data_IF_469268544961
#
_entry.id   IF_469268544961
#
_cell.length_a   1.000
_cell.length_b   1.000
_cell.length_c   1.000
_cell.angle_alpha   90.00
_cell.angle_beta   90.00
_cell.angle_gamma   90.00
#
_symmetry.space_group_name_H-M   'P 1'
#
loop_
_entity.id
_entity.type
_entity.pdbx_description
1 polymer ?
#
# COMPACT_ATOMS: atom_id res chain seq x y z
N UNK A 1 -16.02 -25.50 10.65
CA UNK A 1 -15.41 -26.77 11.19
C UNK A 1 -16.52 -27.33 10.14
N UNK A 2 -16.28 -28.49 9.69
CA UNK A 2 -17.19 -29.13 8.33
C UNK A 2 -18.23 -29.57 8.25
N UNK A 3 -18.97 -29.30 7.39
CA UNK A 3 -20.18 -30.03 6.91
C UNK A 3 -19.90 -30.01 5.49
N UNK A 4 -19.45 -31.56 5.23
CA UNK A 4 -19.45 -31.65 3.92
C UNK A 4 -19.39 -33.37 3.84
N UNK A 5 -20.48 -34.59 4.66
CA UNK A 5 -20.38 -35.73 4.42
C UNK A 5 -21.50 -36.30 4.26
N UNK A 6 -22.47 -36.30 3.31
CA UNK A 6 -23.93 -36.96 3.37
C UNK A 6 -24.32 -36.78 1.73
N UNK A 7 -23.60 -36.96 0.86
CA UNK A 7 -24.60 -37.61 -0.07
C UNK A 7 -23.36 -38.29 -1.17
N UNK A 8 -24.21 -39.27 -2.05
CA UNK A 8 -22.70 -40.51 -2.37
C UNK A 8 -22.61 -41.72 -1.57
N UNK A 9 -23.81 -42.18 -1.27
CA UNK A 9 -23.90 -43.66 -0.53
C UNK A 9 -25.30 -44.02 -0.58
N UNK A 10 -25.39 -44.27 -2.33
CA UNK A 10 -26.08 -45.24 -3.17
C UNK A 10 -25.91 -45.81 -4.70
N UNK A 11 -25.23 -46.84 -4.54
CA UNK A 11 -25.11 -47.58 -5.57
C UNK A 11 -24.25 -48.64 -5.68
N UNK A 12 -24.16 -49.43 -4.56
CA UNK A 12 -23.41 -50.96 -4.22
C UNK A 12 -24.49 -51.73 -4.48
N UNK A 13 -25.37 -52.44 -5.53
CA UNK A 13 -26.11 -53.46 -5.90
C UNK A 13 -24.63 -54.57 -6.57
N UNK A 14 -24.72 -55.97 -6.24
CA UNK A 14 -24.43 -56.98 -6.60
C UNK A 14 -23.52 -57.28 -7.42
N UNK A 15 -22.48 -57.29 -7.90
CA UNK A 15 -22.10 -58.40 -8.76
C UNK A 15 -20.60 -59.36 -8.33
N UNK A 16 -20.86 -60.46 -7.47
CA UNK A 16 -19.49 -60.81 -7.13
C UNK A 16 -19.11 -61.50 -8.55
N UNK A 17 -17.54 -61.85 -8.21
CA UNK A 17 -16.44 -62.89 -9.03
C UNK A 17 -16.46 -62.48 -10.55
N UNK A 18 -15.27 -61.97 -10.88
CA UNK A 18 -13.99 -62.68 -11.51
C UNK A 18 -12.69 -62.38 -11.54
N UNK A 19 -12.13 -62.36 -10.48
CA UNK A 19 -10.64 -62.70 -10.22
C UNK A 19 -9.59 -62.89 -11.01
N UNK A 20 -9.13 -62.39 -12.00
CA UNK A 20 -8.31 -62.43 -12.79
C UNK A 20 -7.98 -60.89 -12.78
N UNK A 21 -6.55 -60.59 -12.56
CA UNK A 21 -5.69 -59.41 -12.88
C UNK A 21 -5.76 -57.75 -12.18
N UNK A 22 -5.46 -58.04 -11.05
CA UNK A 22 -5.46 -56.79 -9.82
C UNK A 22 -3.97 -56.78 -9.53
N UNK A 23 -3.45 -56.80 -10.88
CA UNK A 23 -1.59 -55.39 -10.61
C UNK A 23 -1.38 -54.34 -11.31
N UNK A 24 -2.43 -53.90 -11.78
CA UNK A 24 -2.93 -52.68 -12.83
C UNK A 24 -3.51 -51.52 -11.93
N UNK A 25 -4.44 -51.79 -10.88
CA UNK A 25 -5.09 -50.99 -9.63
C UNK A 25 -4.50 -49.81 -8.90
N UNK A 26 -3.64 -50.37 -8.26
CA UNK A 26 -3.14 -49.67 -6.69
C UNK A 26 -2.26 -48.38 -7.47
N UNK A 27 -1.49 -48.29 -8.96
CA UNK A 27 -1.39 -46.92 -9.46
C UNK A 27 -1.82 -46.08 -9.64
N UNK A 28 -2.99 -46.47 -10.12
CA UNK A 28 -3.99 -45.12 -10.59
C UNK A 28 -4.48 -44.15 -9.26
N UNK A 29 -4.50 -45.06 -8.37
CA UNK A 29 -5.31 -44.63 -6.72
C UNK A 29 -4.13 -43.57 -6.21
N UNK A 30 -2.83 -44.21 -6.28
CA UNK A 30 -1.69 -43.45 -5.83
C UNK A 30 -1.36 -42.40 -6.87
N UNK A 31 -1.35 -42.46 -7.80
CA UNK A 31 -1.20 -41.21 -8.54
C UNK A 31 -2.19 -39.84 -8.68
N UNK A 32 -3.79 -40.05 -7.78
CA UNK A 32 -4.61 -39.27 -8.07
C UNK A 32 -4.62 -38.50 -6.55
N UNK A 33 -4.18 -39.11 -5.74
CA UNK A 33 -3.79 -38.66 -4.36
C UNK A 33 -2.02 -37.53 -4.59
N UNK A 34 -1.91 -38.00 -5.15
CA UNK A 34 -0.34 -37.27 -5.77
C UNK A 34 -0.34 -35.77 -6.49
N UNK A 35 -1.89 -35.93 -7.29
CA UNK A 35 -2.15 -34.77 -7.95
C UNK A 35 -3.10 -33.91 -7.10
N UNK A 36 -3.49 -34.08 -6.48
CA UNK A 36 -4.57 -33.45 -5.05
C UNK A 36 -3.75 -32.31 -4.60
N UNK A 37 -2.67 -33.07 -3.89
CA UNK A 37 -1.48 -32.72 -2.88
C UNK A 37 -0.81 -31.65 -3.39
N UNK A 38 -0.68 -31.63 -5.12
CA UNK A 38 0.31 -30.73 -5.90
C UNK A 38 -1.11 -29.51 -6.50
N UNK A 39 -2.03 -29.66 -6.84
CA UNK A 39 -3.29 -28.69 -6.99
C UNK A 39 -3.65 -27.99 -5.82
N UNK A 40 -3.46 -28.23 -4.45
CA UNK A 40 -3.58 -27.15 -3.19
C UNK A 40 -2.59 -26.51 -3.21
N UNK A 41 -1.28 -27.28 -3.14
CA UNK A 41 -0.08 -26.54 -2.74
C UNK A 41 0.03 -25.18 -3.89
N UNK A 42 -0.28 -25.49 -5.30
CA UNK A 42 -0.24 -24.63 -6.41
C UNK A 42 -1.37 -23.57 -5.96
N UNK A 43 -2.68 -23.75 -5.38
CA UNK A 43 -3.51 -23.26 -5.27
C UNK A 43 -3.32 -22.19 -3.60
N UNK A 44 -2.64 -22.64 -3.31
CA UNK A 44 -2.60 -21.88 -1.86
C UNK A 44 -1.42 -20.70 -1.98
N UNK A 45 -0.10 -20.95 -3.01
CA UNK A 45 0.62 -20.01 -3.80
C UNK A 45 0.32 -19.22 -4.37
N UNK A 46 -0.45 -19.27 -5.25
CA UNK A 46 -1.15 -18.49 -6.39
C UNK A 46 -1.87 -17.84 -5.56
N UNK A 47 -2.83 -17.62 -4.50
CA UNK A 47 -3.77 -16.77 -3.67
C UNK A 47 -2.60 -15.83 -3.38
N UNK A 48 -1.28 -16.58 -2.36
CA UNK A 48 -0.53 -15.79 -1.35
C UNK A 48 0.54 -14.45 -2.92
N UNK A 49 0.84 -15.26 -3.63
CA UNK A 49 1.40 -14.04 -4.87
C UNK A 49 0.05 -13.29 -5.75
N UNK A 50 -0.68 -13.59 -5.52
CA UNK A 50 -2.15 -12.39 -5.80
C UNK A 50 -2.21 -11.55 -4.71
N UNK A 51 -2.40 -11.79 -3.51
CA UNK A 51 -2.64 -10.90 -2.40
C UNK A 51 -1.37 -10.21 -2.30
N UNK A 52 0.12 -10.32 -2.26
CA UNK A 52 0.93 -9.67 -2.58
C UNK A 52 1.05 -8.57 -3.26
N UNK A 53 0.60 -8.76 -4.69
CA UNK A 53 0.69 -8.19 -5.87
C UNK A 53 -0.42 -6.91 -5.68
N UNK A 54 -2.08 -7.19 -5.05
CA UNK A 54 -2.80 -6.55 -4.95
C UNK A 54 -2.05 -5.41 -4.08
N UNK A 55 -1.46 -5.77 -2.62
CA UNK A 55 -1.11 -4.97 -1.64
C UNK A 55 0.08 -4.02 -1.84
N UNK A 56 1.05 -4.77 -3.16
CA UNK A 56 1.92 -4.02 -3.88
C UNK A 56 1.20 -2.62 -4.37
N UNK A 57 0.06 -3.20 -5.68
CA UNK A 57 -0.15 -2.17 -6.40
C UNK A 57 -0.95 -1.07 -5.66
N UNK A 58 -1.51 -1.50 -4.20
CA UNK A 58 -2.44 -0.61 -3.66
C UNK A 58 -1.42 0.78 -3.30
N UNK A 59 -0.12 0.05 -2.50
CA UNK A 59 1.09 0.82 -2.24
C UNK A 59 1.46 2.27 -3.40
N UNK A 60 1.62 1.38 -4.43
CA UNK A 60 1.55 2.15 -5.26
C UNK A 60 0.87 3.46 -5.30
N UNK A 61 -0.27 2.71 -5.63
CA UNK A 61 -1.60 3.46 -6.33
C UNK A 61 -2.01 4.54 -5.22
N UNK A 62 -1.83 4.48 -3.64
CA UNK A 62 -1.37 5.41 -2.69
C UNK A 62 -0.73 6.21 -3.06
N UNK A 63 0.31 6.15 -3.14
CA UNK A 63 1.49 6.68 -3.12
C UNK A 63 0.60 8.06 -4.25
N UNK A 64 0.70 7.81 -5.54
CA UNK A 64 0.57 8.03 -6.46
C UNK A 64 -0.60 9.46 -6.31
N UNK A 65 -1.69 8.92 -5.34
CA UNK A 65 -2.83 9.71 -5.21
C UNK A 65 -2.31 10.59 -3.98
N UNK A 66 -1.80 10.42 -3.30
CA UNK A 66 -1.31 11.21 -2.10
C UNK A 66 -0.44 12.47 -3.07
N UNK A 67 1.13 11.59 -3.68
CA UNK A 67 1.27 12.98 -4.36
C UNK A 67 1.00 13.59 -5.22
N UNK A 68 0.38 12.87 -6.16
CA UNK A 68 -0.08 13.73 -7.57
C UNK A 68 -1.58 13.91 -7.79
N UNK A 69 -2.25 13.18 -6.74
CA UNK A 69 -3.65 12.97 -7.33
C UNK A 69 -4.40 12.56 -8.66
N UNK A 70 -3.76 10.95 -8.66
CA UNK A 70 -3.56 10.50 -10.05
C UNK A 70 -4.02 9.08 -9.71
N UNK A 71 -4.91 9.21 -10.84
CA UNK A 71 -5.26 7.64 -11.04
C UNK A 71 -5.07 6.70 -12.63
N UNK A 72 -3.83 6.33 -12.19
CA UNK A 72 -3.70 5.96 -13.68
C UNK A 72 -4.49 4.87 -14.15
N UNK A 73 -4.14 4.62 -15.38
CA UNK A 73 -5.16 3.91 -16.48
C UNK A 73 -4.77 2.60 -16.04
N UNK A 74 -5.54 1.69 -15.52
CA UNK A 74 -4.98 0.51 -15.02
C UNK A 74 -5.62 -1.15 -16.38
N UNK A 75 -5.24 -1.58 -16.81
CA UNK A 75 -5.79 -2.83 -17.65
C UNK A 75 -6.39 -3.54 -16.74
N UNK A 76 -7.66 -4.10 -17.54
CA UNK A 76 -8.88 -4.77 -17.09
C UNK A 76 -9.19 -5.96 -17.77
N UNK A 77 -10.32 -6.82 -17.24
CA UNK A 77 -10.93 -8.20 -17.97
C UNK A 77 -9.87 -9.43 -17.42
N UNK A 78 -8.90 -9.21 -16.33
CA UNK A 78 -8.88 -10.69 -15.88
C UNK A 78 -9.43 -10.69 -14.85
N UNK A 79 -10.50 -12.20 -14.35
CA UNK A 79 -11.78 -12.28 -13.49
C UNK A 79 -10.99 -12.04 -12.32
N UNK A 80 -11.96 -11.47 -11.65
CA UNK A 80 -11.32 -11.43 -9.78
C UNK A 80 -10.40 -12.45 -8.97
N UNK A 81 -11.10 -13.50 -9.39
CA UNK A 81 -10.32 -14.95 -8.66
C UNK A 81 -10.81 -16.18 -9.83
N UNK A 82 -9.74 -17.21 -9.79
CA UNK A 82 -9.88 -18.37 -10.52
C UNK A 82 -8.90 -19.47 -9.99
N UNK A 83 -9.99 -20.53 -10.13
CA UNK A 83 -9.33 -22.02 -9.77
C UNK A 83 -8.80 -22.55 -10.89
N UNK A 84 -8.86 -21.97 -12.08
CA UNK A 84 -8.22 -22.86 -13.63
C UNK A 84 -7.37 -22.09 -13.85
N UNK A 85 -6.24 -22.94 -13.95
CA UNK A 85 -4.71 -22.24 -14.38
C UNK A 85 -4.50 -21.45 -15.28
N UNK A 86 -5.62 -20.74 -16.33
CA UNK A 86 -5.15 -19.92 -17.24
C UNK A 86 -5.77 -18.46 -16.84
N UNK A 87 -7.22 -18.82 -16.38
CA UNK A 87 -7.77 -17.17 -15.26
C UNK A 87 -6.52 -16.99 -14.12
N UNK A 88 -6.12 -18.21 -13.54
CA UNK A 88 -4.57 -17.35 -12.65
C UNK A 88 -3.22 -17.14 -13.10
N UNK A 89 -3.01 -17.49 -14.43
CA UNK A 89 -2.43 -16.78 -15.11
C UNK A 89 -2.31 -15.26 -15.92
N UNK A 90 -4.30 -15.32 -16.29
CA UNK A 90 -4.57 -13.96 -16.41
C UNK A 90 -4.34 -12.83 -15.59
N UNK A 91 -4.98 -13.36 -14.34
CA UNK A 91 -4.79 -12.42 -13.22
C UNK A 91 -3.29 -11.95 -12.97
N UNK A 92 -2.64 -12.86 -13.00
CA UNK A 92 -1.19 -12.15 -12.83
C UNK A 92 -0.29 -11.72 -13.73
N UNK A 93 -0.99 -11.87 -15.10
CA UNK A 93 -0.60 -10.59 -15.77
C UNK A 93 -1.05 -9.68 -16.12
N UNK A 94 -2.23 -9.65 -15.63
CA UNK A 94 -3.15 -8.23 -15.54
C UNK A 94 -2.31 -7.26 -14.36
N UNK A 95 -2.03 -7.73 -12.97
CA UNK A 95 -1.92 -7.07 -11.62
C UNK A 95 -0.03 -6.93 -11.65
N UNK A 96 1.12 -7.79 -12.93
CA UNK A 96 1.99 -7.36 -12.98
C UNK A 96 1.95 -5.90 -14.07
N UNK A 97 1.39 -6.23 -14.81
CA UNK A 97 1.03 -5.00 -16.08
C UNK A 97 0.57 -3.63 -15.15
N UNK A 98 -0.24 -3.74 -13.92
CA UNK A 98 -0.58 -2.92 -13.74
C UNK A 98 0.01 -2.19 -12.31
N UNK A 99 1.07 -3.42 -12.25
CA UNK A 99 2.16 -2.79 -11.24
C UNK A 99 3.20 -1.97 -11.72
N UNK A 100 3.79 -2.12 -13.18
CA UNK A 100 4.58 -1.65 -13.54
C UNK A 100 3.81 -0.42 -14.27
N UNK A 101 2.94 -0.23 -14.87
CA UNK A 101 1.87 0.99 -14.78
C UNK A 101 2.11 2.12 -13.94
N UNK A 102 2.34 1.69 -12.57
CA UNK A 102 1.66 2.48 -11.25
C UNK A 102 3.43 2.61 -11.19
N UNK A 103 4.54 2.02 -11.16
CA UNK A 103 5.75 2.25 -10.68
C UNK A 103 6.19 3.16 -12.31
N UNK A 104 5.78 2.89 -13.37
CA UNK A 104 6.41 4.22 -14.32
C UNK A 104 5.69 5.62 -14.00
N UNK A 105 4.45 5.74 -13.95
CA UNK A 105 3.72 6.79 -13.04
C UNK A 105 4.73 7.37 -11.82
N UNK A 106 5.35 6.78 -11.09
CA UNK A 106 5.87 6.91 -10.19
C UNK A 106 7.07 7.54 -10.32
N UNK A 107 7.87 7.35 -11.22
CA UNK A 107 9.02 7.07 -11.62
C UNK A 107 9.47 8.62 -12.10
N UNK A 108 8.60 9.00 -13.11
CA UNK A 108 8.31 10.24 -13.81
C UNK A 108 8.34 11.50 -12.81
N UNK A 109 7.00 10.84 -11.56
CA UNK A 109 7.11 11.91 -10.29
C UNK A 109 8.10 11.80 -9.26
N UNK A 110 9.13 10.71 -9.59
CA UNK A 110 10.51 11.24 -8.89
C UNK A 110 11.98 12.04 -9.68
N UNK A 111 11.23 11.87 -10.69
CA UNK A 111 12.40 12.33 -11.80
C UNK A 111 11.93 14.08 -11.49
N UNK A 112 11.09 14.45 -11.60
CA UNK A 112 10.47 15.69 -11.54
C UNK A 112 10.68 16.81 -10.19
N UNK A 113 10.32 15.63 -9.21
CA UNK A 113 11.07 16.34 -7.92
C UNK A 113 12.36 16.29 -7.73
N UNK A 114 12.86 15.59 -8.57
CA UNK A 114 14.43 15.58 -8.26
C UNK A 114 15.08 16.63 -9.09
N UNK A 115 14.50 16.97 -10.25
CA UNK A 115 14.63 18.21 -11.36
C UNK A 115 14.42 19.25 -10.87
N UNK A 116 12.91 19.32 -9.62
CA UNK A 116 13.31 20.63 -8.81
C UNK A 116 14.14 20.55 -7.68
N UNK A 117 14.96 19.86 -7.16
CA UNK A 117 15.47 20.02 -6.31
C UNK A 117 17.29 20.64 -6.88
N UNK A 118 17.36 20.33 -7.99
CA UNK A 118 18.02 21.12 -8.53
C UNK A 118 18.18 22.04 -8.67
N UNK A 119 17.28 22.42 -9.40
CA UNK A 119 16.62 23.79 -10.07
C UNK A 119 15.34 24.10 -9.44
N UNK A 120 14.67 24.71 -7.91
CA UNK A 120 13.94 25.06 -7.53
C UNK A 120 13.27 26.31 -7.97
N UNK A 121 12.35 25.85 -8.87
CA UNK A 121 11.35 27.42 -8.69
C UNK A 121 10.38 28.19 -8.01
N UNK A 122 9.93 29.39 -7.99
CA UNK A 122 9.06 29.85 -6.85
C UNK A 122 8.12 28.88 -6.90
N UNK A 123 7.75 28.82 -5.44
CA UNK A 123 6.28 27.90 -5.27
C UNK A 123 6.58 26.22 -5.18
N UNK A 124 7.89 25.40 -5.54
CA UNK A 124 8.31 24.09 -5.43
C UNK A 124 9.21 24.01 -4.13
N UNK A 125 9.07 24.68 -3.10
CA UNK A 125 9.89 24.42 -2.08
C UNK A 125 9.23 24.79 -0.77
N UNK A 126 8.74 24.22 0.27
CA UNK A 126 7.99 24.31 1.46
C UNK A 126 9.18 24.39 2.93
N UNK A 127 9.12 25.29 3.40
CA UNK A 127 10.19 25.26 4.59
C UNK A 127 9.05 24.93 5.92
N UNK A 128 8.83 23.67 6.55
CA UNK A 128 8.10 23.68 8.01
C UNK A 128 9.00 23.53 9.22
N UNK A 129 8.30 24.60 9.69
CA UNK A 129 8.95 24.48 10.96
C UNK A 129 7.51 24.47 11.90
N UNK A 130 8.38 24.04 13.32
CA UNK A 130 7.30 23.96 14.28
C UNK A 130 7.98 24.60 15.61
N UNK A 131 7.27 24.97 16.57
CA UNK A 131 7.85 25.71 17.78
C UNK A 131 7.32 24.73 18.63
N UNK A 132 5.95 23.89 18.81
CA UNK A 132 5.74 23.40 20.20
C UNK A 132 5.22 22.21 19.45
N UNK A 133 5.49 20.68 20.30
CA UNK A 133 4.93 19.22 19.66
C UNK A 133 4.38 18.91 20.96
N UNK A 134 3.16 18.67 21.31
CA UNK A 134 3.21 17.72 22.46
C UNK A 134 2.09 16.41 22.01
N UNK A 135 2.35 15.16 22.67
CA UNK A 135 1.24 14.58 22.24
C UNK A 135 -0.26 14.57 23.33
N UNK A 136 -1.17 13.81 23.33
CA UNK A 136 -2.18 13.82 24.14
C UNK A 136 -1.70 13.41 25.59
N UNK A 137 -0.58 12.75 26.09
CA UNK A 137 -0.04 12.59 27.62
C UNK A 137 0.71 13.55 27.88
N UNK A 138 0.91 14.96 27.38
CA UNK A 138 1.12 16.24 27.53
C UNK A 138 2.82 16.02 27.33
N UNK A 139 3.42 15.06 27.03
CA UNK A 139 5.00 14.52 26.44
C UNK A 139 5.41 15.83 25.43
N UNK A 140 6.90 16.59 25.85
CA UNK A 140 7.25 16.90 24.56
C UNK A 140 7.96 16.63 23.52
N UNK A 141 8.06 16.65 22.44
CA UNK A 141 8.66 16.61 21.42
C UNK A 141 9.20 17.46 20.69
N UNK A 142 10.87 17.29 19.81
CA UNK A 142 11.08 18.13 19.21
C UNK A 142 11.40 17.77 17.89
N UNK A 143 11.53 18.39 16.50
CA UNK A 143 11.47 18.39 15.15
C UNK A 143 12.50 19.28 14.85
N UNK A 144 13.37 18.81 14.13
CA UNK A 144 14.27 19.76 13.32
C UNK A 144 13.36 20.63 11.70
N UNK A 145 13.57 22.10 11.67
CA UNK A 145 13.14 21.99 9.99
C UNK A 145 12.58 21.12 9.08
N UNK A 146 11.84 20.89 7.97
CA UNK A 146 11.49 20.29 7.21
C UNK A 146 11.83 20.99 6.14
N UNK A 147 12.46 20.99 4.96
CA UNK A 147 12.69 21.07 3.45
C UNK A 147 11.93 20.14 2.83
N UNK A 148 11.15 20.81 2.16
CA UNK A 148 9.81 19.39 1.14
C UNK A 148 9.57 20.31 0.00
N UNK A 149 9.70 19.35 -0.49
CA UNK A 149 9.69 19.84 -2.39
C UNK A 149 8.07 19.24 -2.83
N UNK A 150 8.13 20.10 -3.87
CA UNK A 150 6.38 19.77 -4.35
C UNK A 150 6.73 18.01 -4.98
N UNK A 151 5.22 17.41 -4.87
CA UNK A 151 5.12 16.07 -4.89
C UNK A 151 6.40 14.91 -3.91
N UNK A 152 6.89 15.54 -3.33
CA UNK A 152 8.09 14.94 -2.15
C UNK A 152 7.20 14.10 -1.57
N UNK A 153 7.42 13.03 -1.07
CA UNK A 153 7.18 12.08 0.10
C UNK A 153 8.39 11.80 0.78
N UNK A 154 8.28 12.17 2.30
CA UNK A 154 9.30 12.05 3.08
C UNK A 154 9.10 11.72 4.68
N UNK A 155 9.76 11.44 5.24
CA UNK A 155 9.65 11.17 6.79
C UNK A 155 10.08 12.53 7.75
N UNK A 156 9.02 12.43 8.44
CA UNK A 156 9.61 13.86 9.57
C UNK A 156 9.73 13.14 10.84
N UNK A 157 11.01 13.38 11.54
CA UNK A 157 11.53 12.83 13.00
C UNK A 157 10.92 13.96 13.82
N UNK A 158 9.94 13.24 15.20
CA UNK A 158 9.90 13.60 16.22
C UNK A 158 10.22 13.12 17.23
N UNK A 159 11.49 13.97 18.48
CA UNK A 159 12.42 13.31 18.95
C UNK A 159 11.74 13.54 20.45
N UNK A 160 11.29 12.95 21.21
CA UNK A 160 11.14 13.49 22.88
C UNK A 160 12.81 13.23 23.60
N UNK A 161 12.31 13.96 24.65
CA UNK A 161 12.91 14.24 25.32
C UNK A 161 14.16 12.68 26.13
N UNK A 162 12.95 11.59 26.21
CA UNK A 162 13.81 10.49 26.55
C UNK A 162 14.38 9.69 25.31
N UNK A 163 14.64 10.23 24.27
CA UNK A 163 15.05 9.28 22.81
C UNK A 163 13.86 8.93 22.06
N UNK A 164 12.93 8.59 22.64
CA UNK A 164 11.78 8.18 21.78
C UNK A 164 11.95 8.59 20.21
N UNK A 165 11.79 8.02 18.91
CA UNK A 165 11.77 8.29 18.15
C UNK A 165 10.51 8.03 17.26
N UNK A 166 9.62 9.53 17.25
CA UNK A 166 8.40 8.73 15.95
C UNK A 166 8.71 9.63 14.57
N UNK A 167 8.30 8.50 13.84
CA UNK A 167 9.00 9.29 12.13
C UNK A 167 6.95 9.59 11.58
N UNK A 168 6.75 10.56 11.33
CA UNK A 168 5.69 11.00 10.43
C UNK A 168 6.11 10.91 9.19
N UNK A 169 4.96 10.28 8.44
CA UNK A 169 4.89 10.43 6.68
C UNK A 169 4.55 11.86 6.52
N UNK A 170 5.37 12.32 5.58
CA UNK A 170 4.77 14.24 5.23
C UNK A 170 4.95 14.26 3.89
N UNK A 171 3.57 14.61 2.88
CA UNK A 171 3.22 14.78 1.67
C UNK A 171 3.27 16.22 1.28
N UNK A 172 3.59 16.71 0.23
CA UNK A 172 3.37 17.88 -0.40
C UNK A 172 3.27 17.71 -1.52
N UNK A 173 1.74 17.40 -1.94
CA UNK A 173 1.08 17.13 -3.55
C UNK A 173 1.57 18.21 -4.18
N UNK A 174 1.34 17.58 -5.61
CA UNK A 174 1.67 18.49 -7.21
C UNK A 174 0.01 19.04 -6.69
N UNK A 175 -0.73 19.21 -6.33
CA UNK A 175 -2.04 20.32 -6.32
C UNK A 175 -1.43 21.45 -4.90
N UNK A 176 -0.59 21.31 -4.47
CA UNK A 176 -0.32 22.02 -3.54
C UNK A 176 -0.73 21.44 -1.98
N UNK A 177 -1.23 20.72 -1.81
CA UNK A 177 -1.80 20.25 -0.44
C UNK A 177 -1.13 19.77 -0.05
N UNK A 178 -0.79 19.77 1.64
CA UNK A 178 0.39 19.52 2.67
C UNK A 178 -0.40 18.32 3.18
N UNK A 179 0.03 17.27 3.68
CA UNK A 179 -0.84 15.46 4.32
C UNK A 179 0.33 15.24 5.48
N UNK A 180 0.09 15.25 6.94
CA UNK A 180 1.07 14.01 7.38
C UNK A 180 -0.03 13.46 8.09
N UNK A 181 0.72 11.90 7.72
CA UNK A 181 -0.04 10.73 8.16
C UNK A 181 -1.12 10.53 6.99
N UNK A 182 -1.55 10.99 6.25
CA UNK A 182 -2.36 10.59 5.20
C UNK A 182 -3.53 12.05 5.85
N UNK A 183 -3.42 12.70 6.71
CA UNK A 183 -4.11 14.01 6.74
C UNK A 183 -3.60 14.96 6.54
N UNK A 184 -4.83 15.48 5.62
CA UNK A 184 -4.85 16.96 5.16
C UNK A 184 -4.72 17.73 6.16
N UNK A 185 -3.32 18.59 6.07
CA UNK A 185 -2.95 19.71 7.26
C UNK A 185 -3.69 21.26 6.90
N UNK A 186 -3.30 21.24 5.44
CA UNK A 186 -2.54 22.83 4.96
C UNK A 186 -2.86 22.50 3.47
N UNK A 187 -3.16 23.96 3.09
CA UNK A 187 -3.40 23.80 1.50
C UNK A 187 -2.23 25.22 1.50
N UNK A 188 -0.86 24.92 0.57
CA UNK A 188 0.22 25.60 -0.07
C UNK A 188 0.18 26.47 -0.62
N UNK A 189 -0.65 26.44 -1.69
CA UNK A 189 -0.95 27.45 -2.98
C UNK A 189 -0.21 28.68 -2.77
N UNK A 190 -0.51 29.57 -4.03
CA UNK A 190 0.67 30.93 -4.12
C UNK A 190 -0.65 31.64 -3.17
N UNK A 191 -1.72 31.47 -2.54
CA UNK A 191 -2.69 32.51 -1.96
C UNK A 191 -2.60 31.80 -0.36
N UNK A 192 -1.48 31.08 -0.09
CA UNK A 192 -1.71 30.60 1.18
C UNK A 192 -0.85 31.29 2.14
N UNK A 193 -1.26 31.18 3.88
CA UNK A 193 -0.87 32.17 4.29
C UNK A 193 0.30 31.62 5.57
N UNK A 194 1.51 32.53 5.36
CA UNK A 194 2.33 31.93 6.38
C UNK A 194 2.49 32.33 7.55
N UNK A 195 1.14 32.69 8.02
CA UNK A 195 1.18 32.87 10.00
C UNK A 195 0.81 31.31 10.23
N UNK A 196 1.78 30.91 11.38
CA UNK A 196 1.37 29.50 12.27
C UNK A 196 0.06 28.64 12.59
N UNK A 197 -0.32 27.85 12.35
CA UNK A 197 -1.42 27.24 12.56
C UNK A 197 -1.04 25.98 13.83
N UNK A 198 -2.52 26.11 14.74
CA UNK A 198 -2.12 24.95 15.50
C UNK A 198 -2.42 23.54 14.37
N UNK A 199 -2.28 22.59 14.63
CA UNK A 199 -3.01 21.15 14.16
C UNK A 199 -2.11 20.10 14.58
N UNK A 200 -3.43 19.05 14.51
CA UNK A 200 -3.75 17.61 15.50
C UNK A 200 -3.56 16.85 14.18
N UNK A 201 -2.91 15.68 14.50
CA UNK A 201 -2.04 14.56 13.45
C UNK A 201 -2.21 13.36 14.09
N UNK A 202 -3.05 12.26 13.85
CA UNK A 202 -2.99 11.24 14.36
C UNK A 202 -1.45 10.27 13.55
N UNK A 203 -0.95 9.92 14.92
CA UNK A 203 0.23 8.87 14.39
C UNK A 203 -0.49 6.93 13.97
N UNK A 204 -0.39 6.32 13.40
CA UNK A 204 -0.51 5.01 13.18
C UNK A 204 0.53 4.09 13.21
N UNK A 205 1.96 4.35 12.85
CA UNK A 205 2.90 2.97 13.38
C UNK A 205 2.12 2.27 11.65
N UNK A 206 1.46 2.55 10.93
CA UNK A 206 1.30 1.27 9.99
C UNK A 206 0.21 0.50 10.56
N UNK A 207 -0.75 0.98 11.42
CA UNK A 207 -1.75 0.17 12.08
C UNK A 207 -2.79 1.19 11.72
N UNK A 208 -4.39 0.12 11.34
CA UNK A 208 -5.28 0.89 11.46
C UNK A 208 -5.57 2.01 12.73
N UNK A 209 -5.11 1.76 13.15
CA UNK A 209 -5.94 2.57 14.82
C UNK A 209 -4.93 3.40 14.62
N UNK A 210 -4.75 4.58 15.44
CA UNK A 210 -4.20 5.43 15.75
C UNK A 210 -2.99 5.51 17.16
N UNK A 211 -2.25 5.47 17.43
CA UNK A 211 -1.33 4.66 18.31
C UNK A 211 -1.24 6.11 19.33
N UNK A 212 -0.71 7.49 18.58
CA UNK A 212 -1.56 8.97 19.61
C UNK A 212 -1.70 9.86 18.51
N UNK A 213 -1.73 10.77 18.80
CA UNK A 213 -2.48 11.98 18.61
C UNK A 213 -1.25 13.30 19.05
N UNK A 214 -0.48 14.20 18.00
CA UNK A 214 -0.03 15.26 18.22
C UNK A 214 -0.26 16.47 18.04
N UNK A 215 -0.41 17.57 18.99
CA UNK A 215 -1.12 18.62 18.26
C UNK A 215 0.55 19.97 18.61
N UNK A 216 0.72 20.65 17.31
CA UNK A 216 1.55 21.42 17.07
C UNK A 216 1.40 22.84 16.95
N UNK A 217 2.15 23.99 16.59
CA UNK A 217 2.11 25.06 15.98
C UNK A 217 2.64 24.45 14.61
N UNK A 218 2.35 24.53 13.17
CA UNK A 218 3.08 24.63 12.26
C UNK A 218 3.22 26.06 11.65
N UNK A 219 4.17 26.28 11.21
CA UNK A 219 4.49 27.29 10.73
C UNK A 219 5.25 26.81 9.11
N UNK A 220 4.51 27.48 8.08
CA UNK A 220 4.78 27.03 6.81
C UNK A 220 5.54 28.45 5.80
N UNK A 221 6.45 28.23 5.49
CA UNK A 221 7.08 29.13 4.72
C UNK A 221 7.62 28.64 3.15
N UNK A 222 6.19 29.35 1.93
CA UNK A 222 6.41 28.62 0.70
C UNK A 222 7.74 29.93 -0.17
N UNK A 223 8.23 29.84 -0.66
CA UNK A 223 9.23 31.36 -1.08
C UNK A 223 7.87 31.37 -2.44
N UNK A 224 7.12 32.72 -2.44
CA UNK A 224 6.18 33.31 -3.68
C UNK A 224 7.25 34.22 -4.55
N UNK A 225 6.83 34.73 -5.37
CA UNK A 225 7.28 35.94 -6.36
C UNK A 225 6.30 36.98 -5.54
N UNK A 226 6.91 38.25 -4.85
CA UNK A 226 6.37 39.32 -4.39
C UNK A 226 5.90 40.18 -5.41
#
# INVERSE_FOLDING_TARGET
>A
MAVFCWRWMRFISTSILSLKSIKGVCCILLMVSLTACQSLSSQQSFKQTREQQQVQLAQLLDSLWQRAHVVPALEQGAPLVSSAKAGQAAIHQQNMRNIEIAKSALSELDLRVSERKQHPQTGDLALLNISEIRDHQQRRFQASPLSLYRAEQTKWAFIAQDGTKVLLDVVWNELGTLYIEGQEVLNLSSASSDIPRTVEVFYYAGKELAQASFTFSLQVEVPRLQ
#
